data_IF_914152216350
#
_entry.id   IF_914152216350
#
_cell.length_a   1.000
_cell.length_b   1.000
_cell.length_c   1.000
_cell.angle_alpha   90.00
_cell.angle_beta   90.00
_cell.angle_gamma   90.00
#
_symmetry.space_group_name_H-M   'P 1'
#
loop_
_entity.id
_entity.type
_entity.pdbx_description
1 polymer ?
#
# COMPACT_ATOMS: atom_id res chain seq x y z
N UNK A 1 25.34 -0.21 13.60
CA UNK A 1 24.44 -0.01 13.34
C UNK A 1 24.19 -0.64 11.79
N UNK A 2 23.08 -1.66 11.83
CA UNK A 2 23.19 -1.89 10.08
C UNK A 2 21.70 -1.10 9.83
N UNK A 3 22.19 -0.27 8.49
CA UNK A 3 21.57 0.97 7.95
C UNK A 3 20.50 -0.42 6.88
N UNK A 4 19.43 -0.90 7.50
CA UNK A 4 18.37 -1.56 6.53
C UNK A 4 18.34 -0.38 5.52
N UNK A 5 18.70 -0.49 4.26
CA UNK A 5 18.33 0.47 3.04
C UNK A 5 16.53 0.06 2.61
N UNK A 6 16.02 0.35 3.04
CA UNK A 6 14.63 0.69 2.40
C UNK A 6 14.47 1.01 0.91
N UNK A 7 14.64 0.09 0.19
CA UNK A 7 14.46 0.66 -1.26
C UNK A 7 12.78 1.21 -1.54
N UNK A 8 13.00 2.68 -1.68
CA UNK A 8 11.59 3.87 -1.80
C UNK A 8 11.21 3.59 -2.84
N UNK A 9 9.68 2.85 -2.94
CA UNK A 9 9.34 2.55 -4.16
C UNK A 9 8.13 3.94 -4.10
N UNK A 10 7.84 4.52 -5.54
CA UNK A 10 6.67 5.19 -5.57
C UNK A 10 5.27 4.68 -5.89
N UNK A 11 4.28 5.60 -5.40
CA UNK A 11 3.06 5.17 -5.74
C UNK A 11 2.44 5.48 -7.50
N UNK A 12 2.41 4.39 -8.07
CA UNK A 12 2.07 4.40 -9.53
C UNK A 12 0.81 5.68 -9.63
N UNK A 13 -0.08 6.27 -8.65
CA UNK A 13 -1.29 7.07 -9.04
C UNK A 13 -0.53 8.52 -8.54
N UNK A 14 0.22 9.06 -7.47
CA UNK A 14 0.23 10.33 -6.95
C UNK A 14 2.21 10.86 -7.35
N UNK A 15 2.65 9.57 -7.34
CA UNK A 15 4.68 9.30 -6.85
C UNK A 15 4.79 9.72 -5.92
N UNK A 16 3.91 9.85 -4.64
CA UNK A 16 4.74 9.74 -3.42
C UNK A 16 5.88 8.56 -2.75
N UNK A 17 6.37 8.92 -2.20
CA UNK A 17 7.64 7.78 -1.32
C UNK A 17 6.68 6.62 -0.86
N UNK A 18 6.27 5.53 -1.17
CA UNK A 18 5.96 4.59 -0.38
C UNK A 18 7.33 3.78 0.42
N UNK A 19 6.98 4.31 1.99
CA UNK A 19 8.18 3.41 2.47
C UNK A 19 7.19 3.21 4.08
N UNK A 20 6.20 1.81 3.61
CA UNK A 20 5.51 1.79 4.58
C UNK A 20 5.35 0.30 4.38
N UNK A 21 6.33 -0.03 4.93
CA UNK A 21 6.10 -1.74 5.69
C UNK A 21 6.81 -1.66 7.07
N UNK A 22 6.00 -2.92 7.36
CA UNK A 22 6.63 -3.28 9.17
C UNK A 22 7.63 -3.77 9.38
N UNK A 23 8.41 -3.30 10.06
CA UNK A 23 10.15 -4.14 10.29
C UNK A 23 10.58 -4.58 9.08
N UNK A 24 11.37 -4.23 8.56
CA UNK A 24 12.38 -4.19 7.68
C UNK A 24 13.09 -5.81 7.83
N UNK A 25 13.40 -6.07 9.10
CA UNK A 25 14.08 -7.14 9.79
C UNK A 25 13.20 -8.54 10.05
N UNK A 26 12.26 -8.16 10.03
CA UNK A 26 11.42 -9.65 10.05
C UNK A 26 11.20 -10.22 8.32
N UNK A 27 11.86 -11.33 8.04
CA UNK A 27 11.10 -11.73 6.93
C UNK A 27 9.77 -11.73 6.27
N UNK A 28 9.08 -12.23 7.07
CA UNK A 28 7.54 -12.04 7.32
C UNK A 28 6.97 -11.08 6.57
N UNK A 29 7.29 -9.88 6.97
CA UNK A 29 7.03 -8.90 6.69
C UNK A 29 7.35 -8.27 5.44
N UNK A 30 8.23 -8.93 4.44
CA UNK A 30 8.65 -8.75 3.26
C UNK A 30 7.58 -8.55 2.69
N UNK A 31 7.04 -7.60 1.44
CA UNK A 31 6.31 -7.88 0.58
C UNK A 31 6.84 -8.85 -0.40
N UNK A 32 5.86 -10.00 -0.61
CA UNK A 32 5.84 -10.75 -1.94
C UNK A 32 5.25 -9.84 -3.23
N UNK A 33 6.08 -10.24 -4.52
CA UNK A 33 5.02 -10.28 -5.62
C UNK A 33 3.72 -10.70 -5.86
N UNK A 34 2.92 -9.53 -6.12
CA UNK A 34 1.48 -10.21 -6.27
C UNK A 34 0.66 -9.16 -5.19
N UNK A 35 1.24 -9.33 -3.62
CA UNK A 35 0.89 -8.19 -2.39
C UNK A 35 0.33 -7.32 -2.69
N UNK A 36 -0.89 -6.60 -2.08
CA UNK A 36 -1.19 -5.14 -1.96
C UNK A 36 -0.53 -4.10 -1.23
N UNK A 37 -0.27 -3.01 -1.75
CA UNK A 37 0.26 -2.17 -0.95
C UNK A 37 -1.23 -0.60 -1.33
N UNK A 38 -0.89 -0.33 -0.23
CA UNK A 38 -2.23 1.51 -0.04
C UNK A 38 -1.57 2.38 0.30
N UNK A 39 -1.56 3.51 -0.68
CA UNK A 39 -0.71 4.75 -0.99
C UNK A 39 -1.11 5.47 0.44
N UNK A 40 -1.03 5.83 1.46
CA UNK A 40 -1.31 6.65 2.63
C UNK A 40 -1.73 8.06 1.93
N UNK A 41 -1.17 7.98 1.19
CA UNK A 41 -1.35 9.76 0.70
C UNK A 41 -2.17 9.93 -0.44
N UNK A 42 -2.87 9.13 -1.03
CA UNK A 42 -3.62 9.17 -2.23
C UNK A 42 -4.64 8.10 -1.71
N UNK A 43 -4.74 6.80 -0.92
CA UNK A 43 -5.57 6.04 -0.88
C UNK A 43 -5.27 4.66 -1.86
N UNK A 44 -3.98 5.26 -3.01
CA UNK A 44 -4.64 4.20 -3.76
C UNK A 44 -4.09 3.20 -4.01
N UNK A 45 -4.73 2.07 -5.06
CA UNK A 45 -4.37 0.59 -4.61
C UNK A 45 -3.38 0.38 -5.81
N UNK A 46 -2.12 -0.22 -4.96
CA UNK A 46 -1.39 -0.78 -5.79
C UNK A 46 -0.44 -2.24 -5.69
N UNK A 47 -0.02 -2.87 -6.41
CA UNK A 47 0.34 -4.40 -6.34
C UNK A 47 2.14 -4.30 -6.40
N UNK A 48 2.86 -4.70 -5.58
CA UNK A 48 4.13 -5.20 -5.49
C UNK A 48 4.25 -6.25 -6.39
N UNK A 49 5.77 -5.42 -7.57
CA UNK A 49 6.28 -6.61 -8.53
C UNK A 49 7.86 -5.86 -8.88
N UNK A 50 8.38 -7.24 -8.01
CA UNK A 50 9.98 -6.97 -7.46
C UNK A 50 10.13 -5.64 -6.55
N UNK A 51 10.61 -5.16 -7.16
CA UNK A 51 11.23 -3.39 -6.35
C UNK A 51 10.17 -2.70 -6.76
N UNK A 52 9.60 -2.78 -7.69
CA UNK A 52 8.69 -1.80 -7.82
C UNK A 52 6.94 -1.39 -7.30
N UNK A 53 6.09 -0.76 -7.56
CA UNK A 53 4.76 -0.71 -7.20
C UNK A 53 3.86 -0.82 -8.77
N UNK A 54 2.61 -1.25 -9.29
CA UNK A 54 2.65 -0.86 -10.48
C UNK A 54 1.09 -1.15 -9.86
N UNK A 55 -0.14 -0.92 -11.32
CA UNK A 55 -1.49 -0.69 -10.94
C UNK A 55 -1.91 -2.27 -11.08
N UNK A 56 -2.95 -2.27 -10.16
CA UNK A 56 -3.20 -3.85 -10.15
C UNK A 56 -3.85 -4.23 -11.22
N UNK A 57 -3.99 -5.49 -12.28
CA UNK A 57 -5.44 -5.66 -13.18
C UNK A 57 -6.69 -5.86 -12.59
N UNK A 58 -7.55 -6.09 -13.10
CA UNK A 58 -8.83 -6.19 -12.95
C UNK A 58 -9.60 -6.73 -12.00
N UNK A 59 -8.48 -8.19 -12.11
CA UNK A 59 -8.67 -9.45 -11.21
C UNK A 59 -8.00 -9.25 -9.89
N UNK A 60 -7.09 -8.69 -9.63
CA UNK A 60 -6.93 -8.61 -8.42
C UNK A 60 -7.21 -7.40 -8.07
N UNK A 61 -8.16 -6.15 -8.60
CA UNK A 61 -8.99 -5.25 -7.96
C UNK A 61 -9.74 -5.80 -7.40
N UNK A 62 -10.62 -6.88 -8.89
CA UNK A 62 -11.68 -7.59 -8.01
C UNK A 62 -11.90 -8.04 -6.77
N UNK A 63 -10.13 -8.83 -6.52
CA UNK A 63 -10.16 -9.56 -5.50
C UNK A 63 -9.96 -8.69 -4.06
N UNK A 64 -9.39 -7.73 -4.07
CA UNK A 64 -8.83 -6.81 -3.22
C UNK A 64 -10.59 -6.08 -2.78
N UNK A 65 -11.38 -5.86 -3.92
CA UNK A 65 -12.44 -5.10 -3.40
C UNK A 65 -13.90 -6.43 -2.55
N UNK A 66 -12.94 -7.17 -2.11
CA UNK A 66 -13.82 -8.53 -1.80
C UNK A 66 -13.32 -8.40 -0.25
N UNK A 67 -12.01 -8.46 0.04
CA UNK A 67 -11.46 -7.64 1.22
C UNK A 67 -12.01 -6.58 2.22
N UNK A 68 -12.87 -7.10 3.11
CA UNK A 68 -13.68 -5.66 4.23
C UNK A 68 -12.60 -5.35 4.76
N UNK A 69 -11.69 -6.10 5.28
CA UNK A 69 -10.46 -5.07 5.96
C UNK A 69 -9.78 -4.28 5.46
N UNK A 70 -9.39 -4.81 4.15
CA UNK A 70 -9.53 -3.45 3.11
C UNK A 70 -9.57 -2.24 2.82
N UNK A 71 -10.85 -2.41 2.29
CA UNK A 71 -11.97 -1.54 2.40
C UNK A 71 -12.18 -0.30 3.07
N UNK A 72 -12.00 -1.24 4.83
CA UNK A 72 -11.72 -0.03 5.93
C UNK A 72 -10.72 0.36 6.04
N UNK A 73 -9.42 0.07 6.12
CA UNK A 73 -8.35 0.90 5.90
C UNK A 73 -8.22 1.66 4.85
N UNK A 74 -8.50 1.59 3.61
CA UNK A 74 -8.96 2.58 2.39
C UNK A 74 -9.84 3.36 3.07
N UNK A 75 -11.25 3.07 3.35
CA UNK A 75 -12.17 4.07 4.05
C UNK A 75 -11.47 5.41 5.11
N UNK A 76 -10.88 4.66 6.42
CA UNK A 76 -10.11 5.23 7.11
C UNK A 76 -8.95 6.20 6.48
N UNK A 77 -8.40 5.87 5.57
CA UNK A 77 -6.83 6.71 5.34
C UNK A 77 -8.08 7.75 4.36
N UNK A 78 -8.73 7.59 3.41
CA UNK A 78 -9.79 9.13 2.90
C UNK A 78 -10.49 9.79 4.19
N UNK A 79 -11.13 9.05 5.05
CA UNK A 79 -11.43 10.12 6.20
C UNK A 79 -10.19 10.91 6.67
N UNK A 80 -9.31 10.70 7.11
CA UNK A 80 -8.10 11.34 7.68
C UNK A 80 -8.04 12.08 6.63
N UNK A 81 -7.35 11.42 5.35
CA UNK A 81 -6.84 12.43 4.09
C UNK A 81 -7.74 13.67 4.05
N UNK A 82 -9.08 13.67 3.91
CA UNK A 82 -10.18 14.38 3.41
C UNK A 82 -10.98 15.69 4.48
N UNK A 83 -10.27 15.10 6.30
CA UNK A 83 -11.16 15.58 7.12
C UNK A 83 -12.37 15.52 7.14
N UNK A 84 -13.11 14.14 6.74
CA UNK A 84 -14.07 13.85 7.27
C UNK A 84 -14.40 13.41 8.60
N UNK A 85 -14.79 13.71 9.20
CA UNK A 85 -15.28 13.37 10.53
C UNK A 85 -16.34 12.40 10.29
N UNK A 86 -16.10 10.59 10.32
CA UNK A 86 -16.98 10.22 9.90
C UNK A 86 -17.70 9.96 11.48
N UNK A 87 -18.54 10.07 12.03
CA UNK A 87 -19.42 10.69 13.35
C UNK A 87 -20.74 10.39 12.45
#
# INVERSE_FOLDING_TARGET
MNVHVVVARRCPFCQHTVNAFVDPRDPANTPHDGDISVCVNCSGLSVFQGSELRLPTPEELARSMRDKNLLRSIKELRAEHYGWSVF
#
